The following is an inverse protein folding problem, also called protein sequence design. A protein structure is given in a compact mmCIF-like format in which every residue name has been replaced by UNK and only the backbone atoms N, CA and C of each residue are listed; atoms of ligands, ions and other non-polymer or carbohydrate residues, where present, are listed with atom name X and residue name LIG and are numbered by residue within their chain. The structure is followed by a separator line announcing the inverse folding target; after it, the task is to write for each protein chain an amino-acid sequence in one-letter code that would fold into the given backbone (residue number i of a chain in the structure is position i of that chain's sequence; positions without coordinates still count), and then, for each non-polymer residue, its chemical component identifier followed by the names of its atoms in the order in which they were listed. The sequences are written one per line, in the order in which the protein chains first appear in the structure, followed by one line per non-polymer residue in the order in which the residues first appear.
data_IF_598713981809
#
_entry.id   IF_598713981809
#
_cell.length_a   1.000
_cell.length_b   1.000
_cell.length_c   1.000
_cell.angle_alpha   90.00
_cell.angle_beta   90.00
_cell.angle_gamma   90.00
#
_symmetry.space_group_name_H-M   'P 1'
#
loop_
_entity.id
_entity.type
_entity.pdbx_description
1 polymer ?
#
# COMPACT_ATOMS: atom_id res chain seq x y z
N UNK A 1 3.87 -13.27 -10.08
CA UNK A 1 5.38 -11.60 -10.58
C UNK A 1 4.61 -10.80 -9.78
N UNK A 2 5.20 -10.10 -8.58
CA UNK A 2 4.68 -8.60 -8.24
C UNK A 2 4.39 -7.50 -9.21
N UNK A 3 3.29 -7.13 -9.43
CA UNK A 3 2.83 -5.82 -10.00
C UNK A 3 2.10 -4.94 -8.98
N UNK A 4 2.88 -3.71 -8.98
CA UNK A 4 1.97 -2.95 -7.88
C UNK A 4 1.21 -2.05 -8.81
N UNK A 5 -0.14 -1.44 -8.77
CA UNK A 5 -1.26 -1.06 -9.54
C UNK A 5 -1.32 0.63 -8.73
N UNK A 6 -1.27 0.67 -10.41
CA UNK A 6 -1.36 2.63 -10.32
C UNK A 6 -2.44 3.39 -9.67
N UNK A 7 -2.73 4.46 -9.37
CA UNK A 7 -3.94 4.61 -9.06
C UNK A 7 -4.15 5.79 -10.05
N UNK A 8 -5.55 6.12 -10.28
CA UNK A 8 -5.65 6.89 -11.99
C UNK A 8 -6.01 7.93 -11.07
N UNK A 9 -6.28 7.88 -9.69
CA UNK A 9 -6.60 9.46 -9.17
C UNK A 9 -5.70 10.31 -8.06
N UNK A 10 -4.31 9.65 -8.25
CA UNK A 10 -3.29 10.01 -7.75
C UNK A 10 -3.07 11.37 -7.69
N UNK A 11 -3.63 11.90 -8.37
CA UNK A 11 -3.28 13.69 -8.58
C UNK A 11 -4.22 14.49 -7.50
N UNK A 12 -5.62 13.52 -7.84
CA UNK A 12 -6.84 13.87 -6.72
C UNK A 12 -6.40 14.10 -4.95
N UNK A 13 -5.23 12.91 -4.92
CA UNK A 13 -5.22 12.92 -2.95
C UNK A 13 -4.71 14.19 -2.57
N UNK A 14 -4.97 14.28 -1.21
CA UNK A 14 -4.38 14.87 -0.75
C UNK A 14 -2.75 15.00 -0.40
N UNK A 15 -2.24 16.19 -0.11
CA UNK A 15 -0.77 16.78 -0.24
C UNK A 15 -0.24 15.36 0.89
N UNK A 16 0.37 14.68 0.58
CA UNK A 16 1.35 13.71 1.54
C UNK A 16 2.42 14.40 2.50
N UNK A 17 2.64 14.28 3.89
CA UNK A 17 3.72 14.35 4.48
C UNK A 17 4.34 13.30 4.99
N UNK A 18 5.12 13.21 5.49
CA UNK A 18 6.20 12.54 6.63
C UNK A 18 5.91 11.83 7.62
N UNK A 19 5.30 11.23 8.11
CA UNK A 19 4.43 10.65 9.11
C UNK A 19 3.17 10.58 8.23
N UNK A 20 2.80 10.26 7.23
CA UNK A 20 1.19 10.00 7.02
C UNK A 20 1.05 8.33 6.90
N UNK A 21 -0.16 7.67 6.77
CA UNK A 21 -0.23 6.55 6.41
C UNK A 21 -0.46 6.29 4.84
N UNK A 22 0.12 6.20 3.79
CA UNK A 22 0.20 5.63 2.72
C UNK A 22 -0.75 4.22 2.75
N UNK A 23 -1.45 4.17 1.48
CA UNK A 23 -1.74 2.54 1.01
C UNK A 23 -1.60 2.39 -0.27
N UNK A 24 -1.04 1.37 -0.72
CA UNK A 24 -0.86 0.87 -1.76
C UNK A 24 -1.65 -0.38 -2.16
N UNK A 25 -1.61 -0.61 -3.85
CA UNK A 25 -2.36 -2.06 -4.02
C UNK A 25 -1.12 -2.61 -5.37
N UNK A 26 -0.79 -3.82 -4.50
CA UNK A 26 -0.53 -4.69 -5.77
C UNK A 26 -1.08 -6.29 -5.58
N UNK A 27 -0.57 -6.69 -7.11
CA UNK A 27 -1.27 -8.36 -7.39
C UNK A 27 -0.21 -8.87 -7.80
N UNK A 28 -0.16 -10.06 -7.06
CA UNK A 28 0.76 -11.12 -7.14
C UNK A 28 -0.15 -13.06 -7.32
N UNK A 29 -1.42 -12.85 -8.51
CA UNK A 29 -2.16 -13.87 -8.07
C UNK A 29 -3.82 -13.56 -7.44
N UNK A 30 -3.55 -12.65 -6.74
CA UNK A 30 -4.41 -12.05 -5.66
C UNK A 30 -3.79 -10.53 -5.51
N UNK A 31 -5.18 -10.44 -5.01
CA UNK A 31 -5.16 -8.29 -4.70
C UNK A 31 -4.75 -8.19 -3.57
N UNK A 32 -3.98 -7.73 -2.87
CA UNK A 32 -3.50 -7.18 -2.05
C UNK A 32 -3.37 -5.42 -1.50
N UNK A 33 -3.70 -5.12 -0.16
CA UNK A 33 -3.92 -3.89 -0.26
C UNK A 33 -2.54 -3.42 1.28
N UNK A 34 -1.49 -2.60 0.74
CA UNK A 34 -0.69 -2.77 1.88
C UNK A 34 -0.47 -1.11 2.53
N UNK A 35 -0.37 -0.91 3.75
CA UNK A 35 -0.38 0.44 4.59
C UNK A 35 0.72 0.37 4.97
N UNK A 36 1.04 1.67 4.85
CA UNK A 36 2.49 1.78 5.34
C UNK A 36 2.65 3.60 5.63
N UNK A 37 3.84 3.92 6.50
CA UNK A 37 3.90 5.48 6.95
C UNK A 37 5.38 5.68 6.41
N UNK A 38 4.87 6.74 5.48
CA UNK A 38 5.75 7.56 4.32
C UNK A 38 6.84 8.18 5.70
N UNK A 39 8.20 7.85 4.91
CA UNK A 39 8.91 8.35 6.07
C UNK A 39 10.08 9.26 5.76
N UNK A 40 10.37 9.11 4.14
CA UNK A 40 10.39 10.42 3.07
C UNK A 40 9.54 10.70 2.31
N UNK A 41 10.42 11.73 1.30
CA UNK A 41 9.73 12.50 0.14
C UNK A 41 10.82 12.88 -0.65
N UNK A 42 10.73 12.53 -1.98
CA UNK A 42 11.16 12.92 -3.14
C UNK A 42 10.37 13.46 -4.13
N UNK A 43 11.28 13.96 -5.25
CA UNK A 43 10.69 14.73 -6.04
C UNK A 43 9.37 13.30 -6.77
N UNK A 44 9.75 12.61 -6.99
CA UNK A 44 8.49 12.08 -7.71
C UNK A 44 8.27 10.61 -7.15
N UNK A 45 8.86 10.25 -5.64
CA UNK A 45 8.91 8.74 -5.05
C UNK A 45 8.46 9.47 -3.74
N UNK A 46 8.90 8.39 -2.77
CA UNK A 46 8.52 8.59 -1.59
C UNK A 46 8.69 7.00 -0.79
N UNK A 47 9.30 7.34 0.15
CA UNK A 47 9.90 6.19 1.23
C UNK A 47 8.81 5.43 1.89
N UNK A 48 8.61 4.65 1.71
CA UNK A 48 7.42 4.01 2.61
C UNK A 48 7.60 2.63 3.72
N UNK A 49 7.50 2.71 5.21
CA UNK A 49 7.65 1.35 5.94
C UNK A 49 6.33 0.95 5.79
N UNK A 50 6.19 -0.46 5.33
CA UNK A 50 5.19 -1.35 5.44
C UNK A 50 4.66 -1.55 7.31
N UNK A 51 3.84 -1.07 7.36
CA UNK A 51 3.41 -1.90 8.67
C UNK A 51 2.62 -3.07 8.37
N UNK A 52 1.50 -2.95 7.45
CA UNK A 52 0.91 -4.19 7.04
C UNK A 52 0.25 -4.33 5.81
N UNK A 53 0.01 -5.52 5.36
CA UNK A 53 -0.48 -5.99 4.50
C UNK A 53 -1.67 -6.84 4.33
N UNK A 54 -2.75 -6.63 3.88
CA UNK A 54 -4.13 -7.06 3.91
C UNK A 54 -4.19 -7.82 2.57
N UNK A 55 -5.40 -8.99 2.67
CA UNK A 55 -5.99 -9.62 1.33
C UNK A 55 -6.90 -8.73 1.07
N UNK A 56 -6.69 -8.13 -0.52
CA UNK A 56 -7.97 -7.90 -1.13
C UNK A 56 -9.20 -8.28 -1.18
N UNK A 57 -10.65 -8.45 -0.30
CA UNK A 57 -11.21 -9.51 -0.37
C UNK A 57 -12.25 -9.06 -2.21
N UNK A 58 -12.26 -10.41 -2.90
CA UNK A 58 -12.67 -10.42 -4.08
C UNK A 58 -13.87 -11.70 -3.42
N UNK A 59 -14.74 -10.94 -2.16
CA UNK A 59 -15.82 -11.92 -1.97
C UNK A 59 -16.46 -11.12 -0.75
N UNK A 60 -17.61 -10.08 -0.50
CA UNK A 60 -18.30 -10.22 0.38
C UNK A 60 -18.25 -9.22 1.82
N UNK A 61 -18.94 -8.32 2.15
CA UNK A 61 -18.54 -7.77 3.16
C UNK A 61 -19.14 -8.44 4.54
N UNK A 62 -17.91 -8.43 5.57
CA UNK A 62 -18.48 -9.48 6.67
C UNK A 62 -17.08 -10.57 7.25
N UNK A 63 -16.25 -11.00 6.04
CA UNK A 63 -15.39 -12.30 6.12
C UNK A 63 -14.19 -11.65 7.24
N UNK A 64 -14.16 -12.12 8.59
CA UNK A 64 -12.69 -11.68 9.46
C UNK A 64 -12.01 -12.79 8.26
N UNK A 65 -11.02 -12.31 7.72
CA UNK A 65 -9.68 -12.62 6.72
C UNK A 65 -9.03 -13.40 7.53
N UNK A 66 -8.75 -15.30 6.92
CA UNK A 66 -7.54 -15.87 7.47
C UNK A 66 -6.96 -15.68 7.12
N UNK A 67 -5.37 -14.78 6.97
CA UNK A 67 -4.23 -14.34 6.26
C UNK A 67 -3.80 -15.54 5.69
N UNK A 68 -4.02 -15.92 4.12
CA UNK A 68 -3.18 -16.66 3.64
C UNK A 68 -1.91 -16.74 3.88
N UNK A 69 -0.73 -17.30 4.83
CA UNK A 69 0.35 -17.10 5.61
C UNK A 69 1.26 -16.93 4.59
N UNK A 70 1.62 -17.30 3.12
CA UNK A 70 2.52 -17.76 2.73
C UNK A 70 2.94 -16.72 1.35
N UNK A 71 2.53 -16.04 0.89
CA UNK A 71 3.04 -15.24 -0.14
C UNK A 71 3.49 -13.58 -0.04
N UNK A 72 3.01 -12.70 0.63
CA UNK A 72 3.07 -11.47 1.00
C UNK A 72 3.45 -10.93 2.34
N UNK A 73 3.28 -11.98 3.41
CA UNK A 73 4.13 -11.23 4.79
C UNK A 73 5.57 -10.78 4.49
N UNK A 74 6.23 -11.43 3.62
CA UNK A 74 7.33 -10.85 3.36
C UNK A 74 7.84 -9.13 3.76
N UNK A 75 6.86 -8.65 3.08
CA UNK A 75 6.88 -7.13 3.07
C UNK A 75 6.59 -6.37 4.68
N UNK A 76 6.62 -6.59 5.53
CA UNK A 76 5.89 -6.18 6.65
C UNK A 76 7.17 -5.78 7.24
N UNK A 77 7.68 -4.48 7.81
CA UNK A 77 8.85 -3.65 8.19
C UNK A 77 9.94 -4.02 7.02
N UNK A 78 9.39 -3.66 5.61
CA UNK A 78 10.54 -3.23 4.52
C UNK A 78 10.00 -1.76 4.39
N UNK A 79 11.48 -1.26 4.16
CA UNK A 79 10.71 -0.21 3.47
C UNK A 79 11.04 0.11 1.79
N UNK A 80 9.46 0.50 1.29
CA UNK A 80 9.72 0.45 -0.39
C UNK A 80 9.54 2.25 -0.49
N UNK A 81 10.40 1.93 -2.04
CA UNK A 81 10.99 3.11 -2.70
C UNK A 81 9.42 3.24 -3.90
N UNK A 82 8.84 4.21 -3.86
CA UNK A 82 6.97 4.08 -4.73
C UNK A 82 6.92 5.51 -5.50
N UNK A 83 6.50 5.13 -6.35
CA UNK A 83 6.39 6.49 -7.19
C UNK A 83 4.75 6.90 -6.69
N UNK A 84 4.81 8.08 -6.65
CA UNK A 84 3.22 8.77 -6.22
C UNK A 84 2.04 8.54 -6.73
N UNK A 85 2.04 7.96 -8.46
CA UNK A 85 1.35 7.35 -8.52
C UNK A 85 0.55 6.07 -8.67
N UNK A 86 1.48 5.41 -7.30
CA UNK A 86 1.08 3.93 -6.83
C UNK A 86 0.35 4.65 -5.28
N UNK A 87 0.15 5.65 -5.15
CA UNK A 87 -0.51 6.16 -3.90
C UNK A 87 -1.69 6.02 -4.31
N UNK A 88 -2.79 5.20 -3.25
CA UNK A 88 -4.47 5.35 -3.45
C UNK A 88 -4.93 5.82 -2.19
N UNK A 89 -4.63 5.92 -1.09
CA UNK A 89 -5.24 6.65 -0.14
C UNK A 89 -4.00 7.43 0.51
N UNK A 90 -4.34 8.24 1.28
CA UNK A 90 -3.51 9.11 2.39
C UNK A 90 -4.39 9.27 3.42
N UNK A 91 -3.85 9.03 4.68
CA UNK A 91 -4.61 9.27 6.33
C UNK A 91 -3.32 10.12 6.74
N UNK A 92 -3.60 10.89 7.62
CA UNK A 92 -3.21 11.65 8.93
C UNK A 92 -3.30 10.92 10.34
N UNK A 93 -1.97 10.69 10.67
CA UNK A 93 -1.63 10.22 11.78
C UNK A 93 -3.04 10.01 12.82
#
# INVERSE_FOLDING_TARGET
MREWIENEFADELPEIEVGDIVHFKVHDGFDYFVKAECIALGDQTLDAEVEAVFDGEGGEPGGQINVSQHRIEELAGETLVMGYEFVHAVYEP
#
